data_IF_597945327193
#
_entry.id   IF_597945327193
#
_cell.length_a   1.000
_cell.length_b   1.000
_cell.length_c   1.000
_cell.angle_alpha   90.00
_cell.angle_beta   90.00
_cell.angle_gamma   90.00
#
_symmetry.space_group_name_H-M   'P 1'
#
loop_
_entity.id
_entity.type
_entity.pdbx_description
1 polymer ?
#
# COMPACT_ATOMS: atom_id res chain seq x y z
N UNK A 1 -22.50 -16.11 -11.90
CA UNK A 1 -20.99 -16.73 -11.21
C UNK A 1 -20.03 -15.78 -11.32
N UNK A 2 -20.31 -14.25 -10.83
CA UNK A 2 -19.88 -13.26 -10.65
C UNK A 2 -18.55 -13.21 -9.44
N UNK A 3 -19.22 -13.75 -8.25
CA UNK A 3 -18.93 -13.90 -7.15
C UNK A 3 -17.15 -14.24 -6.63
N UNK A 4 -17.15 -15.76 -7.75
CA UNK A 4 -15.93 -16.37 -7.78
C UNK A 4 -15.02 -15.59 -8.09
N UNK A 5 -15.00 -15.18 -9.25
CA UNK A 5 -14.08 -14.28 -9.96
C UNK A 5 -13.23 -12.71 -9.19
N UNK A 6 -14.29 -12.21 -8.41
CA UNK A 6 -14.15 -11.05 -7.90
C UNK A 6 -13.04 -11.67 -6.17
N UNK A 7 -13.72 -13.03 -5.70
CA UNK A 7 -13.19 -13.08 -4.62
C UNK A 7 -11.94 -13.61 -4.96
N UNK A 8 -11.34 -14.44 -6.24
CA UNK A 8 -9.92 -14.94 -6.38
C UNK A 8 -9.18 -13.37 -6.62
N UNK A 9 -9.78 -12.08 -7.20
CA UNK A 9 -9.11 -11.37 -7.28
C UNK A 9 -8.34 -10.45 -6.53
N UNK A 10 -9.71 -10.29 -5.28
CA UNK A 10 -9.31 -9.71 -4.04
C UNK A 10 -8.24 -10.43 -2.95
N UNK A 11 -8.36 -11.71 -3.12
CA UNK A 11 -7.17 -12.52 -2.91
C UNK A 11 -5.62 -12.51 -3.01
N UNK A 12 -5.80 -12.20 -4.68
CA UNK A 12 -4.58 -12.03 -5.17
C UNK A 12 -4.29 -10.66 -5.08
N UNK A 13 -4.65 -9.64 -4.89
CA UNK A 13 -4.26 -8.13 -4.74
C UNK A 13 -3.74 -8.49 -2.87
N UNK A 14 -5.09 -8.88 -2.29
CA UNK A 14 -4.27 -9.00 -0.50
C UNK A 14 -2.75 -9.75 -0.69
N UNK A 15 -2.58 -10.57 -1.15
CA UNK A 15 -1.43 -11.42 -0.91
C UNK A 15 -0.17 -10.61 -2.05
N UNK A 16 -0.18 -9.58 -2.44
CA UNK A 16 0.50 -8.99 -3.40
C UNK A 16 1.05 -7.43 -2.44
N UNK A 17 -0.69 -7.01 -2.12
CA UNK A 17 -0.06 -5.76 -0.82
C UNK A 17 0.63 -6.34 0.20
N UNK A 18 0.14 -7.61 0.88
CA UNK A 18 1.27 -8.15 1.84
C UNK A 18 2.57 -8.41 1.44
N UNK A 19 3.32 -9.13 0.40
CA UNK A 19 4.61 -8.80 -0.50
C UNK A 19 5.00 -7.53 -0.42
N UNK A 20 4.77 -6.34 -0.95
CA UNK A 20 4.88 -5.30 -0.88
C UNK A 20 5.30 -4.58 0.27
N UNK A 21 4.66 -4.94 1.35
CA UNK A 21 4.29 -3.85 2.39
C UNK A 21 5.82 -4.84 3.05
N UNK A 22 5.79 -6.13 3.21
CA UNK A 22 7.07 -6.41 3.60
C UNK A 22 8.19 -5.84 2.83
N UNK A 23 8.19 -5.96 1.42
CA UNK A 23 9.43 -5.35 0.76
C UNK A 23 9.61 -3.74 1.53
N UNK A 24 8.87 -2.87 1.43
CA UNK A 24 8.44 -1.59 2.19
C UNK A 24 9.26 -1.36 3.27
N UNK A 25 9.14 -2.32 3.93
CA UNK A 25 9.28 -2.32 5.64
C UNK A 25 10.98 -2.56 5.10
N UNK A 26 11.53 -3.15 4.33
CA UNK A 26 12.91 -3.97 4.35
C UNK A 26 14.08 -2.68 3.43
N UNK A 27 12.90 -1.67 2.58
CA UNK A 27 13.58 -0.74 1.59
C UNK A 27 14.60 -0.25 2.26
N UNK A 28 15.58 0.05 1.53
CA UNK A 28 16.65 0.91 2.03
C UNK A 28 16.36 2.22 1.61
N UNK A 29 16.54 2.74 0.25
CA UNK A 29 16.58 3.59 -0.85
C UNK A 29 14.76 3.97 -0.88
N UNK A 30 14.84 5.24 -0.29
CA UNK A 30 14.18 6.57 -0.16
C UNK A 30 13.05 6.24 -1.18
N UNK A 31 13.25 6.83 -1.99
CA UNK A 31 12.67 7.19 -3.78
C UNK A 31 12.03 5.84 -4.15
N UNK A 32 12.08 4.89 -4.06
CA UNK A 32 12.21 3.17 -4.28
C UNK A 32 11.26 2.52 -3.15
N UNK A 33 11.38 3.14 -1.66
CA UNK A 33 10.48 3.11 -1.28
C UNK A 33 9.07 4.18 -1.16
N UNK A 34 8.71 5.01 -1.21
CA UNK A 34 7.88 6.08 -2.10
C UNK A 34 7.27 5.66 -3.10
N UNK A 35 7.94 5.01 -4.21
CA UNK A 35 7.08 4.75 -5.18
C UNK A 35 6.66 3.03 -4.88
N UNK A 36 7.18 2.15 -3.92
CA UNK A 36 6.51 1.31 -3.59
C UNK A 36 5.20 1.53 -2.74
N UNK A 37 5.51 2.71 -1.83
CA UNK A 37 4.22 3.05 -0.91
C UNK A 37 3.15 3.40 -1.95
N UNK A 38 3.43 4.18 -3.16
CA UNK A 38 2.30 4.53 -4.30
C UNK A 38 1.38 3.24 -4.99
N UNK A 39 2.09 2.12 -5.19
CA UNK A 39 1.99 0.90 -5.60
C UNK A 39 0.77 0.11 -4.71
N UNK A 40 1.21 0.23 -3.59
CA UNK A 40 0.34 -0.32 -2.49
C UNK A 40 -0.77 0.35 -2.10
N UNK A 41 -0.59 1.62 -1.90
CA UNK A 41 -2.05 2.51 -2.01
C UNK A 41 -3.14 2.30 -2.73
N UNK A 42 -2.49 1.86 -4.26
CA UNK A 42 -3.28 1.88 -4.97
C UNK A 42 -4.29 0.28 -4.87
N UNK A 43 -3.20 -0.38 -4.46
CA UNK A 43 -4.05 -1.89 -4.36
C UNK A 43 -5.30 -1.97 -3.04
N UNK A 44 -4.73 -1.17 -1.76
CA UNK A 44 -5.50 -0.69 -0.65
C UNK A 44 -6.56 0.16 -1.49
N UNK A 45 -6.56 0.86 -1.94
CA UNK A 45 -7.92 1.94 -2.68
C UNK A 45 -8.75 0.66 -3.35
N UNK A 46 -8.46 0.27 -4.22
CA UNK A 46 -8.89 -1.12 -4.88
C UNK A 46 -10.13 -2.42 -3.70
N UNK A 47 -9.30 -2.10 -2.43
CA UNK A 47 -9.79 -3.32 -1.49
C UNK A 47 -10.67 -2.51 -0.41
N UNK A 48 -10.66 -1.42 -0.58
CA UNK A 48 -11.27 -0.39 0.08
C UNK A 48 -11.10 -0.60 1.55
N UNK A 49 -9.45 -0.47 1.75
CA UNK A 49 -8.65 -0.57 3.12
C UNK A 49 -8.08 0.96 3.19
N UNK A 50 -8.76 1.63 4.04
CA UNK A 50 -8.39 3.36 4.50
C UNK A 50 -7.39 2.90 5.42
N UNK A 51 -6.04 3.97 5.32
CA UNK A 51 -4.81 4.13 5.66
C UNK A 51 -4.48 5.60 5.91
N UNK A 52 -5.25 6.30 5.25
CA UNK A 52 -4.97 7.53 5.29
C UNK A 52 -4.47 8.28 7.29
N UNK A 53 -5.36 7.89 8.04
CA UNK A 53 -5.12 8.41 9.00
C UNK A 53 -4.50 7.17 10.13
N UNK A 54 -3.97 6.12 9.87
CA UNK A 54 -3.61 5.51 10.33
C UNK A 54 -1.71 5.51 10.77
N UNK A 55 -1.57 6.35 11.92
CA UNK A 55 -0.63 6.26 12.12
C UNK A 55 0.78 5.20 12.06
N UNK A 56 0.42 4.48 12.82
CA UNK A 56 1.17 2.70 12.80
C UNK A 56 1.82 2.42 11.47
N UNK A 57 0.71 2.39 10.77
CA UNK A 57 1.05 1.93 9.39
C UNK A 57 1.91 3.14 8.53
N UNK A 58 1.84 4.62 8.46
CA UNK A 58 3.00 5.07 8.46
C UNK A 58 4.59 5.18 9.42
N UNK A 59 4.27 4.87 10.44
CA UNK A 59 5.22 4.70 11.15
C UNK A 59 6.53 2.98 10.45
N UNK A 60 5.42 2.43 10.61
CA UNK A 60 6.00 1.10 9.89
C UNK A 60 6.90 1.02 8.88
N UNK A 61 6.00 1.87 8.05
CA UNK A 61 6.78 2.03 6.52
C UNK A 61 7.66 2.91 6.38
N UNK A 62 8.27 4.21 7.73
CA UNK A 62 9.26 4.96 7.88
C UNK A 62 8.76 6.23 6.62
N UNK A 63 7.43 6.21 6.52
CA UNK A 63 7.14 7.95 5.85
C UNK A 63 6.22 8.29 6.34
N UNK A 64 5.60 9.36 5.90
CA UNK A 64 5.12 10.35 6.50
C UNK A 64 3.90 10.86 5.34
N UNK A 65 2.65 10.52 5.76
CA UNK A 65 1.31 11.03 5.09
C UNK A 65 1.52 12.34 4.04
N UNK A 66 1.66 13.26 5.13
CA UNK A 66 1.48 14.58 4.97
C UNK A 66 2.85 15.13 3.62
N UNK A 67 3.88 14.09 3.96
CA UNK A 67 5.09 14.55 2.68
C UNK A 67 4.63 13.84 1.99
N UNK A 68 4.33 12.57 1.64
CA UNK A 68 3.43 11.78 0.18
C UNK A 68 2.71 12.29 -0.59
N UNK A 69 1.32 13.25 0.15
CA UNK A 69 0.68 13.98 -0.18
C UNK A 69 1.09 14.93 -1.19
N UNK A 70 1.95 15.80 -0.47
CA UNK A 70 2.42 16.91 -0.96
C UNK A 70 3.56 17.00 -2.12
N UNK A 71 4.30 15.63 -2.47
CA UNK A 71 4.87 15.34 -3.45
C UNK A 71 4.01 15.11 -4.71
N UNK A 72 2.49 14.90 -4.74
CA UNK A 72 2.09 14.56 -6.00
C UNK A 72 0.74 15.89 -6.03
N UNK A 73 1.58 17.06 -5.03
CA UNK A 73 0.72 18.20 -5.78
C UNK A 73 1.01 19.02 -6.90
#
# INVERSE_FOLDING_TARGET
METSTRKDFHCLMREEARRLLAHIKNETDYNRRYQLCGLLLEIYEELDIEVRDNASFWGDIRLNYHHFVNHYS
#
